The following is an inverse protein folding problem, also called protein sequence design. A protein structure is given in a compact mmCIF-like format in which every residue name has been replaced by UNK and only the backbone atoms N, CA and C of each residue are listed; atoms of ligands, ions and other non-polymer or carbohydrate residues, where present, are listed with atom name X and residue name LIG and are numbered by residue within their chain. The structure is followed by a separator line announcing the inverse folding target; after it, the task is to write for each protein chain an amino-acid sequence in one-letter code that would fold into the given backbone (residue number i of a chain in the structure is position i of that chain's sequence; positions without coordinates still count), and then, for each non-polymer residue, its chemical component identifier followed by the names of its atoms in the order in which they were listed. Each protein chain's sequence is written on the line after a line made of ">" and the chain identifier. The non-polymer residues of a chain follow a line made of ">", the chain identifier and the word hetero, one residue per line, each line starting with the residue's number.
data_IF_887404575970
#
_entry.id   IF_887404575970
#
_cell.length_a   1.000
_cell.length_b   1.000
_cell.length_c   1.000
_cell.angle_alpha   90.00
_cell.angle_beta   90.00
_cell.angle_gamma   90.00
#
_symmetry.space_group_name_H-M   'P 1'
#
loop_
_entity.id
_entity.type
_entity.pdbx_description
1 polymer ?
#
# COMPACT_ATOMS: atom_id res chain seq x y z
N UNK A 1 37.00 -10.47 -16.84
CA UNK A 1 35.92 -9.63 -16.42
C UNK A 1 34.17 -9.68 -16.35
N UNK A 2 33.18 -10.12 -15.68
CA UNK A 2 32.22 -9.70 -15.61
C UNK A 2 31.32 -8.35 -15.97
N UNK A 3 31.24 -7.93 -17.14
CA UNK A 3 31.10 -6.64 -17.97
C UNK A 3 29.65 -6.40 -16.94
N UNK A 4 29.75 -5.60 -16.27
CA UNK A 4 28.35 -5.28 -15.33
C UNK A 4 27.66 -4.81 -16.28
N UNK A 5 25.89 -5.06 -15.95
CA UNK A 5 25.03 -4.85 -16.93
C UNK A 5 24.66 -3.92 -16.76
N UNK A 6 24.47 -3.02 -17.82
CA UNK A 6 23.98 -1.73 -18.15
C UNK A 6 23.20 -1.23 -17.68
N UNK A 7 22.36 -0.11 -17.07
CA UNK A 7 21.10 0.13 -16.25
C UNK A 7 19.88 0.47 -17.54
N UNK A 8 18.80 0.43 -17.17
CA UNK A 8 17.83 0.38 -18.75
C UNK A 8 17.60 1.44 -19.12
N UNK A 9 18.19 2.87 -18.62
CA UNK A 9 18.34 3.90 -18.94
C UNK A 9 19.39 3.79 -20.08
N UNK A 10 20.81 3.54 -19.76
CA UNK A 10 21.56 3.67 -20.78
C UNK A 10 21.51 2.39 -21.90
N UNK A 11 20.90 1.03 -21.63
CA UNK A 11 20.36 0.63 -22.74
C UNK A 11 19.18 1.60 -23.10
N UNK A 12 18.28 1.93 -23.54
CA UNK A 12 17.30 2.79 -24.15
C UNK A 12 18.09 4.21 -24.37
N UNK A 13 18.48 4.58 -24.14
CA UNK A 13 19.26 5.62 -24.46
C UNK A 13 18.76 7.18 -24.24
N UNK A 14 17.43 6.76 -23.16
CA UNK A 14 16.86 7.81 -22.59
C UNK A 14 17.80 8.97 -22.10
N UNK A 15 17.57 10.38 -22.81
CA UNK A 15 18.52 11.76 -22.13
C UNK A 15 17.98 11.79 -20.80
N UNK A 16 19.21 12.15 -19.92
CA UNK A 16 18.48 12.45 -18.36
C UNK A 16 17.64 13.46 -18.73
N UNK A 17 17.58 14.47 -19.17
CA UNK A 17 16.73 15.56 -19.02
C UNK A 17 15.11 15.07 -19.69
N UNK A 18 14.83 13.98 -20.29
CA UNK A 18 13.46 13.28 -20.34
C UNK A 18 13.47 12.53 -19.50
N UNK A 19 14.09 12.44 -18.51
CA UNK A 19 13.68 11.38 -17.25
C UNK A 19 13.46 12.47 -16.46
N UNK A 20 13.95 13.62 -15.92
CA UNK A 20 13.71 14.46 -15.72
C UNK A 20 11.84 15.14 -15.39
N UNK A 21 12.49 15.41 -17.03
CA UNK A 21 10.80 16.08 -17.17
C UNK A 21 9.75 14.83 -17.30
N UNK A 22 10.13 13.82 -17.19
CA UNK A 22 8.89 12.53 -17.18
C UNK A 22 8.89 13.03 -15.80
N UNK A 23 9.97 12.95 -15.02
CA UNK A 23 8.91 12.78 -13.33
C UNK A 23 8.04 14.14 -12.91
N UNK A 24 8.96 15.24 -14.13
CA UNK A 24 7.95 16.08 -13.32
C UNK A 24 6.60 16.85 -14.02
N UNK A 25 6.33 15.85 -14.95
CA UNK A 25 4.84 15.67 -15.72
C UNK A 25 4.08 15.91 -14.68
N UNK A 26 2.74 16.91 -14.95
CA UNK A 26 1.56 16.75 -13.99
C UNK A 26 1.14 15.12 -13.74
N UNK A 27 0.85 14.25 -14.58
CA UNK A 27 0.67 12.99 -14.10
C UNK A 27 0.90 12.21 -13.09
N UNK A 28 2.60 12.23 -13.43
CA UNK A 28 3.61 11.90 -12.72
C UNK A 28 3.52 12.30 -10.96
N UNK A 29 3.09 13.56 -10.84
CA UNK A 29 2.93 14.12 -9.79
C UNK A 29 1.73 13.67 -9.31
N UNK A 30 1.00 13.37 -9.89
CA UNK A 30 -0.28 13.14 -9.30
C UNK A 30 -0.58 11.77 -9.00
N UNK A 31 0.18 10.70 -9.61
CA UNK A 31 0.39 9.38 -9.18
C UNK A 31 1.55 9.28 -7.78
N UNK A 32 2.12 10.23 -7.80
CA UNK A 32 3.24 10.10 -6.18
C UNK A 32 2.38 10.77 -5.04
N UNK A 33 1.72 11.76 -5.47
CA UNK A 33 0.71 12.07 -4.42
C UNK A 33 -0.34 10.91 -4.29
N UNK A 34 -0.69 10.31 -4.97
CA UNK A 34 -1.81 9.12 -4.88
C UNK A 34 -0.91 7.71 -4.04
N UNK A 35 0.25 7.80 -4.34
CA UNK A 35 0.93 6.56 -3.88
C UNK A 35 1.23 6.67 -2.50
N UNK A 36 1.56 7.94 -1.99
CA UNK A 36 1.82 8.46 -0.61
C UNK A 36 0.25 8.01 0.44
N UNK A 37 -0.80 8.46 -0.66
CA UNK A 37 -2.63 7.83 0.10
C UNK A 37 -2.53 6.47 -0.27
N UNK A 38 -2.40 6.08 -0.61
CA UNK A 38 -2.30 4.36 -0.62
C UNK A 38 -1.91 3.66 -0.23
N UNK A 39 -0.09 4.48 0.39
CA UNK A 39 0.98 3.92 0.86
C UNK A 39 0.64 3.59 2.17
N UNK A 40 -0.31 4.79 2.75
CA UNK A 40 -0.76 5.36 4.38
C UNK A 40 -2.20 4.40 4.71
N UNK A 41 -2.80 3.84 3.44
CA UNK A 41 -4.54 2.97 3.67
C UNK A 41 -4.04 1.78 4.17
N UNK A 42 -2.96 1.55 3.04
CA UNK A 42 -2.08 0.15 3.46
C UNK A 42 -1.26 -0.78 4.40
N UNK A 43 -0.30 0.37 4.99
CA UNK A 43 0.74 0.74 5.79
C UNK A 43 0.37 0.82 7.07
N UNK A 44 -0.72 1.93 7.68
CA UNK A 44 -0.71 2.44 8.53
C UNK A 44 -1.27 1.46 9.71
N UNK A 45 -2.76 0.64 9.38
CA UNK A 45 -2.91 -0.38 9.86
C UNK A 45 -2.18 -1.72 10.57
N UNK A 46 -1.33 -2.10 10.06
CA UNK A 46 -0.56 -3.15 9.97
C UNK A 46 0.39 -2.44 11.37
N UNK A 47 0.63 -0.95 11.29
CA UNK A 47 1.42 -0.68 12.05
C UNK A 47 0.95 -0.45 13.68
N UNK A 48 -0.35 -0.49 13.70
CA UNK A 48 -0.70 0.45 14.90
C UNK A 48 -2.19 -0.86 15.08
N UNK A 49 -2.04 -2.64 14.84
CA UNK A 49 -3.49 -3.10 14.69
C UNK A 49 -3.43 -3.39 16.30
N UNK A 50 -1.98 -3.74 16.64
CA UNK A 50 -1.77 -4.19 18.13
C UNK A 50 -2.16 -3.30 19.37
N UNK A 51 -2.05 -1.96 19.24
CA UNK A 51 -2.29 -0.61 19.71
C UNK A 51 -3.74 -0.57 19.88
N UNK A 52 -4.21 -0.24 18.77
CA UNK A 52 -5.66 -0.37 18.72
C UNK A 52 -6.64 -1.74 19.19
N UNK A 53 -6.19 -2.70 18.67
CA UNK A 53 -6.80 -3.83 18.31
C UNK A 53 -6.52 -4.60 19.72
N UNK A 54 -5.32 -4.90 19.86
CA UNK A 54 -5.29 -5.54 21.11
C UNK A 54 -5.64 -5.76 22.40
N UNK A 55 -6.23 -4.71 23.04
CA UNK A 55 -7.14 -4.31 24.21
C UNK A 55 -8.30 -5.06 24.17
N UNK A 56 -9.00 -5.23 22.91
CA UNK A 56 -10.17 -5.68 22.65
C UNK A 56 -10.09 -7.33 22.32
N UNK A 57 -8.85 -7.95 22.20
CA UNK A 57 -8.66 -9.34 21.72
C UNK A 57 -8.27 -9.49 23.79
N UNK A 58 -7.95 -9.07 24.30
CA UNK A 58 -7.93 -9.29 25.50
C UNK A 58 -8.55 -9.11 26.60
N UNK A 59 -9.95 -8.53 26.33
CA UNK A 59 -11.22 -8.55 26.80
C UNK A 59 -12.11 -9.77 26.10
N UNK A 60 -12.18 -9.91 25.27
CA UNK A 60 -12.46 -11.20 24.36
C UNK A 60 -12.20 -13.07 25.02
N UNK A 61 -10.63 -12.59 25.81
CA UNK A 61 -10.15 -13.76 26.77
C UNK A 61 -8.87 -14.18 25.63
N UNK A 62 -8.45 -13.63 24.62
CA UNK A 62 -7.55 -14.05 23.73
C UNK A 62 -6.18 -13.59 24.60
N UNK A 63 -4.69 -14.31 24.53
CA UNK A 63 -3.42 -13.73 24.64
C UNK A 63 -3.05 -12.49 24.31
N UNK A 64 -2.05 -11.76 24.27
CA UNK A 64 -2.25 -10.49 23.84
C UNK A 64 -1.33 -10.04 22.63
N UNK A 65 -0.90 -10.96 22.16
CA UNK A 65 -0.63 -11.36 20.92
C UNK A 65 -1.51 -11.25 19.48
N UNK A 66 -2.82 -11.97 20.47
CA UNK A 66 -3.76 -12.16 19.29
C UNK A 66 -3.97 -11.48 17.88
N UNK A 67 -3.70 -10.07 17.85
CA UNK A 67 -3.87 -8.83 16.97
C UNK A 67 -3.11 -8.93 16.02
N UNK A 68 -1.30 -9.68 16.24
CA UNK A 68 -0.48 -9.73 15.53
C UNK A 68 -0.66 -11.25 14.47
N UNK A 69 -1.72 -12.02 14.52
CA UNK A 69 -2.31 -12.91 13.95
C UNK A 69 -2.78 -12.75 12.83
N UNK A 70 -3.80 -11.39 12.96
CA UNK A 70 -4.52 -10.63 11.97
C UNK A 70 -3.34 -10.03 11.13
N UNK A 71 -2.74 -9.26 11.37
CA UNK A 71 -1.70 -9.37 11.02
C UNK A 71 -0.96 -10.12 10.32
N UNK A 72 -0.38 -10.97 10.51
CA UNK A 72 0.32 -12.30 9.71
C UNK A 72 -0.41 -12.87 8.92
N UNK A 73 -2.19 -12.83 9.06
CA UNK A 73 -2.98 -13.56 7.98
C UNK A 73 -2.98 -12.66 6.84
N UNK A 74 -3.09 -11.05 7.27
CA UNK A 74 -3.58 -10.32 6.30
C UNK A 74 -2.05 -10.18 4.97
N UNK A 75 -0.78 -10.17 5.42
CA UNK A 75 0.23 -10.41 4.82
C UNK A 75 -0.02 -11.85 4.12
N UNK A 76 -0.52 -12.72 4.74
CA UNK A 76 -0.34 -14.25 3.61
C UNK A 76 -1.36 -14.08 2.57
N UNK A 77 -2.53 -13.66 3.02
CA UNK A 77 -3.31 -13.35 2.06
C UNK A 77 -3.07 -12.16 0.79
N UNK A 78 -2.61 -10.95 1.40
CA UNK A 78 -1.87 -10.46 0.18
C UNK A 78 -0.92 -10.95 -0.50
N UNK A 79 0.24 -12.09 0.02
CA UNK A 79 1.26 -12.61 -1.31
C UNK A 79 0.52 -13.31 -1.68
N UNK A 80 -0.76 -13.89 -1.47
CA UNK A 80 -1.50 -15.21 -2.54
C UNK A 80 -1.83 -14.27 -3.55
N UNK A 81 -2.85 -13.71 -2.99
CA UNK A 81 -3.66 -12.48 -4.43
C UNK A 81 -2.73 -11.67 -5.25
N UNK A 82 -1.59 -11.06 -4.72
CA UNK A 82 -0.49 -10.23 -5.42
C UNK A 82 0.15 -11.68 -6.51
N UNK A 83 0.38 -12.79 -6.11
CA UNK A 83 0.81 -13.75 -7.54
C UNK A 83 -0.12 -13.57 -8.46
N UNK A 84 -1.63 -14.10 -7.87
CA UNK A 84 -2.49 -13.37 -9.00
C UNK A 84 -2.58 -12.18 -9.55
N UNK A 85 -2.22 -11.10 -9.09
CA UNK A 85 -2.28 -9.59 -10.12
C UNK A 85 -2.39 -9.36 -11.31
N UNK A 86 -1.70 -10.09 -12.24
CA UNK A 86 -1.37 -9.89 -13.48
C UNK A 86 -2.82 -10.56 -13.78
N UNK A 87 -3.60 -11.31 -13.71
CA UNK A 87 -4.84 -11.84 -14.27
C UNK A 87 -6.24 -10.99 -14.10
N UNK A 88 -6.17 -10.14 -12.61
CA UNK A 88 -6.85 -8.83 -12.44
C UNK A 88 -6.60 -7.49 -13.13
N UNK A 89 -5.31 -7.04 -13.47
CA UNK A 89 -4.86 -6.04 -14.31
C UNK A 89 -5.55 -6.87 -15.46
N UNK A 90 -5.22 -7.48 -16.09
CA UNK A 90 -5.97 -8.07 -17.60
C UNK A 90 -7.43 -8.29 -17.62
N UNK A 91 -8.00 -7.73 -16.62
CA UNK A 91 -9.59 -8.19 -16.57
C UNK A 91 -9.86 -6.65 -16.57
N UNK A 92 -9.58 -6.15 -15.62
CA UNK A 92 -10.04 -4.80 -14.79
C UNK A 92 -9.12 -3.80 -15.58
N UNK A 93 -9.64 -2.46 -15.72
CA UNK A 93 -8.83 -1.14 -15.96
C UNK A 93 -7.58 -0.92 -14.52
N UNK A 94 -6.22 -0.22 -15.48
CA UNK A 94 -5.95 -0.14 -13.68
C UNK A 94 -6.31 0.53 -13.11
N UNK A 95 -6.96 1.87 -13.54
CA UNK A 95 -8.27 2.95 -12.80
C UNK A 95 -8.89 2.14 -12.31
N UNK A 96 -9.68 1.24 -12.76
CA UNK A 96 -10.70 0.76 -12.28
C UNK A 96 -10.57 -0.25 -11.46
N UNK A 97 -9.59 -0.95 -11.65
CA UNK A 97 -8.80 -1.79 -10.01
C UNK A 97 -8.52 -1.05 -8.71
N UNK A 98 -8.19 0.12 -9.19
CA UNK A 98 -7.47 1.05 -7.86
C UNK A 98 -8.60 1.83 -7.39
N UNK A 99 -9.51 2.39 -8.10
CA UNK A 99 -10.76 2.33 -7.61
C UNK A 99 -11.63 1.37 -6.92
N UNK A 100 -11.90 0.35 -7.29
CA UNK A 100 -12.03 -0.76 -6.28
C UNK A 100 -11.88 -1.29 -5.05
N UNK A 101 -10.55 -0.96 -5.35
CA UNK A 101 -9.59 -1.47 -4.17
C UNK A 101 -9.51 -0.03 -3.38
N UNK A 102 -9.48 1.11 -3.37
CA UNK A 102 -9.62 2.44 -2.66
C UNK A 102 -10.98 2.04 -1.59
N UNK A 103 -12.11 1.54 -2.77
CA UNK A 103 -13.74 1.38 -2.26
C UNK A 103 -14.08 0.13 -1.18
N UNK A 104 -13.07 -1.13 -1.38
CA UNK A 104 -12.76 -1.87 -0.81
C UNK A 104 -12.23 -1.66 0.20
N UNK A 105 -10.97 -1.32 0.44
CA UNK A 105 -10.42 -0.84 1.39
C UNK A 105 -10.54 0.14 2.42
N UNK A 106 -11.32 1.01 2.66
CA UNK A 106 -12.06 1.76 2.75
C UNK A 106 -13.19 1.40 3.06
N UNK A 107 -14.21 0.48 3.35
CA UNK A 107 -14.74 -0.28 3.67
C UNK A 107 -14.60 -1.26 4.73
N UNK A 108 -13.63 -1.93 4.44
CA UNK A 108 -13.10 -3.35 4.79
C UNK A 108 -12.42 -2.42 6.61
N UNK A 109 -11.50 -0.98 6.16
CA UNK A 109 -11.11 -0.36 7.50
C UNK A 109 -12.36 0.36 8.36
N UNK A 110 -13.27 0.83 7.85
CA UNK A 110 -14.45 1.64 8.26
C UNK A 110 -15.35 -0.05 9.11
N UNK A 111 -15.45 -0.98 8.76
CA UNK A 111 -15.88 -1.72 9.18
C UNK A 111 -15.66 -2.82 10.31
N UNK A 112 -14.22 -2.58 10.02
CA UNK A 112 -13.20 -2.70 11.61
C UNK A 112 -13.33 -2.25 12.45
N UNK A 113 -13.75 -1.05 12.33
CA UNK A 113 -14.79 -0.34 13.65
C UNK A 113 -15.74 -0.76 14.53
N UNK A 114 -15.99 -1.38 14.01
CA UNK A 114 -17.62 -2.58 14.63
C UNK A 114 -17.42 -3.61 14.64
N UNK A 115 -16.23 -4.14 14.59
CA UNK A 115 -15.46 -5.86 14.71
C UNK A 115 -15.37 -5.89 16.30
N UNK A 116 -16.42 -6.54 16.85
CA UNK A 116 -16.38 -6.95 18.05
C UNK A 116 -15.90 -8.57 18.85
N UNK A 117 -16.07 -9.15 17.36
CA UNK A 117 -15.57 -10.72 17.55
C UNK A 117 -14.41 -10.93 16.94
N UNK A 118 -14.14 -12.43 17.24
CA UNK A 118 -12.98 -12.79 16.42
C UNK A 118 -13.10 -13.06 14.86
N UNK A 119 -14.31 -13.63 14.62
CA UNK A 119 -15.04 -13.91 13.49
C UNK A 119 -15.35 -12.69 12.36
N UNK A 120 -15.70 -11.53 13.07
CA UNK A 120 -15.79 -10.23 12.46
C UNK A 120 -14.78 -9.64 12.13
N UNK A 121 -13.51 -9.22 13.00
CA UNK A 121 -12.20 -9.50 13.12
C UNK A 121 -11.59 -9.57 11.88
N UNK A 122 -11.69 -11.44 11.64
CA UNK A 122 -11.05 -11.63 10.30
C UNK A 122 -11.84 -11.55 9.13
N UNK A 123 -13.23 -11.77 9.11
CA UNK A 123 -13.72 -11.22 8.36
C UNK A 123 -13.88 -9.76 7.13
N UNK A 124 -13.56 -8.49 8.42
CA UNK A 124 -13.36 -7.44 8.21
C UNK A 124 -12.02 -6.88 7.60
N UNK A 125 -10.74 -7.54 8.50
CA UNK A 125 -9.84 -7.49 7.73
C UNK A 125 -9.43 -8.85 6.36
N UNK A 126 -10.11 -9.90 6.27
CA UNK A 126 -10.11 -9.96 4.86
C UNK A 126 -10.61 -8.96 4.12
N UNK A 127 -11.65 -8.01 3.99
CA UNK A 127 -12.30 -7.08 2.54
C UNK A 127 -11.21 -6.38 3.25
N UNK A 128 -10.73 -5.66 3.55
CA UNK A 128 -9.68 -4.55 3.88
C UNK A 128 -8.65 -4.98 2.91
N UNK A 129 -7.83 -6.15 3.61
CA UNK A 129 -6.92 -6.56 2.75
C UNK A 129 -6.51 -7.41 1.21
N UNK A 130 -7.95 -7.71 0.94
CA UNK A 130 -8.23 -7.54 -0.34
C UNK A 130 -8.43 -6.72 -0.98
N UNK A 131 -8.96 -5.24 -0.05
CA UNK A 131 -8.62 -4.35 -0.63
C UNK A 131 -7.83 -3.28 -1.47
N UNK A 132 -6.61 -3.26 -0.17
CA UNK A 132 -5.49 -2.93 -0.55
C UNK A 132 -3.96 -3.78 -1.47
N UNK A 133 -4.56 -4.97 -1.24
CA UNK A 133 -3.25 -5.72 -2.09
C UNK A 133 -3.34 -5.00 -3.61
N UNK A 134 -4.01 -4.66 -4.39
CA UNK A 134 -3.47 -4.45 -5.48
C UNK A 134 -2.88 -3.14 -5.57
N UNK A 135 -2.91 -1.85 -4.41
CA UNK A 135 -2.16 -0.72 -4.75
C UNK A 135 -0.66 -0.51 -5.06
N UNK A 136 0.52 -1.53 -4.45
CA UNK A 136 1.57 -1.07 -5.42
C UNK A 136 1.51 -1.46 -6.60
N UNK A 137 0.95 -3.28 -6.92
CA UNK A 137 1.52 -3.36 -7.88
C UNK A 137 0.98 -2.59 -9.13
N UNK A 138 0.01 -2.23 -8.76
CA UNK A 138 -1.37 -1.38 -9.84
C UNK A 138 -0.61 -0.06 -10.24
N UNK A 139 0.05 0.68 -9.02
CA UNK A 139 0.10 2.07 -9.29
C UNK A 139 1.76 1.74 -9.76
N UNK A 140 2.57 1.21 -9.64
CA UNK A 140 4.14 0.89 -10.48
C UNK A 140 3.89 0.44 -11.83
N UNK A 141 2.82 -0.15 -12.06
CA UNK A 141 2.75 -0.66 -12.98
C UNK A 141 2.46 0.07 -14.14
N UNK A 142 1.28 0.91 -13.41
CA UNK A 142 0.77 1.84 -14.44
C UNK A 142 1.72 3.34 -14.90
N UNK A 143 2.56 3.58 -13.80
CA UNK A 143 3.47 4.88 -14.20
C UNK A 143 4.54 3.75 -15.08
N UNK A 144 5.02 2.39 -14.97
CA UNK A 144 5.77 1.85 -16.13
C UNK A 144 5.01 2.07 -17.07
N UNK A 145 3.91 1.73 -17.51
CA UNK A 145 3.12 1.62 -18.88
C UNK A 145 2.76 3.51 -19.44
N UNK A 146 2.77 4.06 -18.44
CA UNK A 146 2.05 5.61 -18.98
C UNK A 146 3.34 6.14 -19.01
N UNK A 147 4.41 5.92 -18.46
CA UNK A 147 5.03 6.91 -18.04
C UNK A 147 6.77 6.31 -18.38
N UNK A 148 6.94 5.92 -19.61
CA UNK A 148 8.22 4.84 -19.32
C UNK A 148 9.09 5.69 -20.03
N UNK A 149 9.19 6.84 -20.13
CA UNK A 149 10.22 7.71 -19.87
C UNK A 149 10.97 7.79 -18.82
N UNK A 150 9.99 7.92 -17.40
CA UNK A 150 10.56 8.35 -16.12
C UNK A 150 11.35 6.82 -15.55
N UNK A 151 11.77 5.43 -16.48
CA UNK A 151 12.59 4.39 -16.15
C UNK A 151 12.75 4.24 -14.70
N UNK A 152 14.16 3.93 -14.12
CA UNK A 152 13.87 3.04 -12.99
C UNK A 152 13.96 3.85 -11.55
N UNK A 153 14.25 5.43 -12.54
CA UNK A 153 14.27 6.74 -11.14
C UNK A 153 12.62 7.14 -11.10
N UNK A 154 11.83 6.80 -12.14
CA UNK A 154 10.23 7.25 -11.42
C UNK A 154 9.66 5.97 -10.68
N UNK A 155 10.30 4.46 -10.91
CA UNK A 155 9.49 3.90 -10.15
C UNK A 155 10.12 3.66 -8.33
N UNK A 156 11.46 4.28 -8.68
CA UNK A 156 12.08 4.52 -7.21
C UNK A 156 11.12 5.40 -6.68
N UNK A 157 10.90 6.46 -7.04
CA UNK A 157 10.49 7.56 -6.26
C UNK A 157 9.01 7.41 -6.15
N UNK A 158 7.94 6.98 -6.78
CA UNK A 158 6.96 5.86 -6.49
C UNK A 158 7.10 5.47 -5.27
N UNK A 159 8.16 4.46 -5.03
CA UNK A 159 8.47 3.28 -3.75
C UNK A 159 8.88 4.46 -2.43
N UNK A 160 9.91 4.98 -2.79
CA UNK A 160 10.07 5.77 -1.96
C UNK A 160 9.74 6.88 -1.30
N UNK A 161 8.78 7.65 -2.04
CA UNK A 161 7.27 8.36 -1.28
C UNK A 161 6.41 8.01 -0.38
N UNK A 162 6.04 6.44 -1.11
CA UNK A 162 4.86 5.63 -0.46
C UNK A 162 5.54 5.63 1.32
N UNK A 163 6.99 5.07 1.29
CA UNK A 163 7.65 4.37 2.65
C UNK A 163 7.53 5.63 2.73
N UNK A 164 8.16 7.07 2.54
CA UNK A 164 8.28 8.73 3.49
C UNK A 164 7.24 9.08 3.85
N UNK A 165 6.20 8.99 3.27
CA UNK A 165 5.08 9.60 3.69
C UNK A 165 4.26 8.84 4.65
N UNK A 166 4.52 6.90 4.74
CA UNK A 166 3.99 6.35 6.04
C UNK A 166 5.01 6.87 6.94
N UNK A 167 6.19 6.91 7.25
CA UNK A 167 7.19 7.07 8.23
C UNK A 167 7.08 8.61 8.74
N UNK A 168 7.49 9.53 8.24
CA UNK A 168 7.61 10.72 8.79
C UNK A 168 5.99 10.99 8.73
N UNK A 169 4.92 10.90 8.28
CA UNK A 169 3.26 11.60 8.35
C UNK A 169 2.73 10.29 8.62
N UNK A 170 2.32 9.19 8.29
CA UNK A 170 1.44 8.77 9.21
C UNK A 170 1.63 7.85 9.94
N UNK A 171 2.39 7.49 10.48
CA UNK A 171 3.15 6.76 11.94
C UNK A 171 3.19 7.76 13.17
N UNK A 172 3.63 9.23 13.04
CA UNK A 172 3.60 10.17 14.00
C UNK A 172 2.16 10.60 14.03
N UNK A 173 1.18 10.48 12.89
CA UNK A 173 0.05 11.20 12.65
C UNK A 173 -0.84 10.51 13.57
N UNK A 174 -0.42 9.14 13.25
CA UNK A 174 -1.52 8.37 14.51
C UNK A 174 -1.35 8.09 15.82
N UNK A 175 0.22 8.20 16.16
CA UNK A 175 1.04 8.61 17.58
C UNK A 175 0.07 9.23 18.11
N UNK A 176 0.40 10.80 17.37
CA UNK A 176 -0.50 12.47 18.06
C UNK A 176 -1.99 11.54 18.41
N UNK A 177 -3.02 11.44 17.41
CA UNK A 177 -4.37 11.51 17.81
C UNK A 177 -4.54 9.98 18.72
N UNK A 178 -3.74 9.00 18.97
CA UNK A 178 -3.87 8.25 20.08
C UNK A 178 -3.70 8.97 21.34
N UNK A 179 -2.50 9.71 21.24
CA UNK A 179 -2.19 10.48 22.26
C UNK A 179 -3.41 11.39 22.85
N UNK A 180 -3.73 12.02 21.75
CA UNK A 180 -4.70 12.93 21.98
C UNK A 180 -5.93 12.19 23.07
N UNK A 181 -6.53 10.86 22.35
CA UNK A 181 -7.59 10.39 22.87
C UNK A 181 -7.49 9.44 24.31
N UNK A 182 -6.00 9.67 24.97
CA UNK A 182 -5.88 8.72 26.28
C UNK A 182 -5.70 9.41 27.18
N UNK A 183 -5.52 11.10 27.03
CA UNK A 183 -5.77 11.73 28.03
C UNK A 183 -7.07 12.57 28.07
#
# INVERSE_FOLDING_TARGET
>A
GQEIPQTERVQSNIPAAEVTKATQSPLFLTMLFCMGLTATLELAPGRWIESLMGPAFVEAGFKNNAALLVLVYGMALMAVLRYSAGSFVKKFSPTGLLMGSAILGGVGLFAMTYASSMQSIFLTATIFYVGVCFFWPTMIGFVAERIPNSGALGLCLMGGIGMLVVGYVTVPGVGMIQDYYKE
#
